data_IF_142363289280
#
_entry.id   IF_142363289280
#
_cell.length_a   1.000
_cell.length_b   1.000
_cell.length_c   1.000
_cell.angle_alpha   90.00
_cell.angle_beta   90.00
_cell.angle_gamma   90.00
#
_symmetry.space_group_name_H-M   'P 1'
#
loop_
_entity.id
_entity.type
_entity.pdbx_description
1 polymer ?
#
# COMPACT_ATOMS: atom_id res chain seq x y z
N UNK A 1 -9.55 -8.15 -13.89
CA UNK A 1 -9.32 -7.12 -14.96
C UNK A 1 -9.97 -5.68 -14.51
N UNK A 2 -9.13 -5.07 -13.49
CA UNK A 2 -9.24 -3.87 -12.94
C UNK A 2 -8.11 -3.07 -13.77
N UNK A 3 -7.74 -3.16 -14.47
CA UNK A 3 -6.32 -2.22 -14.97
C UNK A 3 -6.19 -0.72 -15.20
N UNK A 4 -7.55 -0.68 -15.62
CA UNK A 4 -7.69 0.80 -16.54
C UNK A 4 -7.42 1.98 -15.08
N UNK A 5 -7.77 1.95 -13.66
CA UNK A 5 -8.37 2.57 -12.82
C UNK A 5 -6.91 2.78 -12.35
N UNK A 6 -5.76 2.30 -12.23
CA UNK A 6 -5.14 1.95 -11.65
C UNK A 6 -3.86 2.72 -12.68
N UNK A 7 -3.79 1.98 -13.91
CA UNK A 7 -3.06 3.15 -14.81
C UNK A 7 -2.97 4.81 -14.65
N UNK A 8 -4.31 4.62 -14.72
CA UNK A 8 -5.26 6.47 -14.83
C UNK A 8 -4.79 6.87 -13.29
N UNK A 9 -4.85 6.50 -12.29
CA UNK A 9 -3.57 7.27 -11.46
C UNK A 9 -2.37 7.32 -11.33
N UNK A 10 -1.20 5.99 -12.16
CA UNK A 10 -0.36 6.82 -12.42
C UNK A 10 0.50 7.47 -13.09
N UNK A 11 -0.74 7.67 -14.24
CA UNK A 11 -0.35 8.63 -15.19
C UNK A 11 -0.59 10.24 -14.66
N UNK A 12 -2.22 10.46 -13.73
CA UNK A 12 -1.85 11.50 -13.03
C UNK A 12 -0.96 11.81 -11.79
N UNK A 13 -0.70 10.94 -11.62
CA UNK A 13 0.62 10.92 -10.05
C UNK A 13 1.87 11.69 -10.93
N UNK A 14 1.98 11.61 -11.95
CA UNK A 14 3.49 11.73 -12.83
C UNK A 14 3.19 13.18 -13.52
N UNK A 15 2.04 13.39 -13.91
CA UNK A 15 1.59 14.87 -14.83
C UNK A 15 1.46 15.78 -13.85
N UNK A 16 0.80 15.50 -12.48
CA UNK A 16 0.17 16.45 -11.61
C UNK A 16 1.32 16.85 -10.36
N UNK A 17 2.97 15.71 -10.71
CA UNK A 17 3.52 15.68 -8.81
C UNK A 17 2.96 15.65 -7.75
N UNK A 18 1.88 14.57 -7.28
CA UNK A 18 1.19 14.84 -6.26
C UNK A 18 1.57 13.33 -5.66
N UNK A 19 1.03 13.57 -4.27
CA UNK A 19 0.88 12.33 -3.75
C UNK A 19 -0.22 11.55 -3.34
N UNK A 20 -0.26 10.38 -3.46
CA UNK A 20 -1.41 9.95 -3.07
C UNK A 20 -1.67 9.04 -1.66
N UNK A 21 -2.45 8.48 -0.45
CA UNK A 21 -2.89 8.06 0.22
C UNK A 21 -4.27 6.99 0.04
N UNK A 22 -3.45 6.00 0.08
CA UNK A 22 -4.64 4.96 -0.59
C UNK A 22 -4.69 3.86 0.89
N UNK A 23 -5.75 3.87 1.41
CA UNK A 23 -6.40 3.05 2.40
C UNK A 23 -7.27 2.00 2.16
N UNK A 24 -6.79 0.65 2.05
CA UNK A 24 -7.21 -0.63 1.77
C UNK A 24 -7.03 -1.54 3.09
N UNK A 25 -8.03 -2.31 2.93
CA UNK A 25 -7.96 -4.07 4.18
C UNK A 25 -6.94 -5.19 3.07
N UNK A 26 -7.16 -4.64 1.66
CA UNK A 26 -6.60 -6.08 0.98
C UNK A 26 -5.16 -5.27 0.87
N UNK A 27 -4.03 -6.43 1.27
CA UNK A 27 -2.54 -6.35 1.04
C UNK A 27 -2.08 -6.19 -0.64
N UNK A 28 -2.85 -7.49 -1.41
CA UNK A 28 -2.41 -7.68 -2.69
C UNK A 28 -2.55 -6.46 -3.64
N UNK A 29 -3.78 -5.67 -3.02
CA UNK A 29 -3.98 -4.32 -3.85
C UNK A 29 -2.72 -3.25 -3.28
N UNK A 30 -2.38 -3.02 -2.16
CA UNK A 30 -1.82 -1.87 -1.65
C UNK A 30 -0.18 -2.50 -1.70
N UNK A 31 0.20 -3.58 -2.43
CA UNK A 31 1.37 -4.33 -2.83
C UNK A 31 1.63 -3.91 -4.00
N UNK A 32 0.67 -3.69 -5.10
CA UNK A 32 0.42 -3.53 -6.29
C UNK A 32 1.22 -1.72 -6.63
N UNK A 33 0.33 -1.17 -5.78
CA UNK A 33 0.05 0.63 -6.12
C UNK A 33 0.92 1.29 -5.01
N UNK A 34 0.74 0.87 -3.88
CA UNK A 34 2.09 1.97 -2.72
C UNK A 34 3.71 1.62 -2.90
N UNK A 35 4.02 2.55 -2.37
CA UNK A 35 5.63 2.40 -2.59
C UNK A 35 5.70 2.20 -0.97
N UNK A 36 5.60 3.12 -0.51
CA UNK A 36 5.35 3.23 1.52
C UNK A 36 3.85 2.98 2.00
N UNK A 37 4.12 1.74 2.91
CA UNK A 37 3.17 1.03 3.55
C UNK A 37 2.75 1.42 5.15
N UNK A 38 2.05 1.46 5.18
CA UNK A 38 1.69 2.09 7.11
C UNK A 38 0.59 0.74 7.72
N UNK A 39 1.28 0.53 8.16
CA UNK A 39 0.23 -0.80 9.00
C UNK A 39 -0.82 -0.25 10.04
N UNK A 40 -1.95 0.21 10.31
CA UNK A 40 -2.81 0.01 11.70
C UNK A 40 -3.50 -0.90 11.89
N UNK A 41 -3.29 -0.98 13.18
CA UNK A 41 -4.36 -1.54 14.06
C UNK A 41 -5.41 -1.57 15.12
N UNK A 42 -6.62 -0.77 15.45
CA UNK A 42 -7.45 -0.61 16.94
C UNK A 42 -6.62 0.82 16.37
N UNK A 43 -6.33 1.66 15.60
CA UNK A 43 -6.77 3.09 15.55
C UNK A 43 -4.92 3.74 15.76
N UNK A 44 -4.16 2.60 16.11
CA UNK A 44 -2.84 2.53 16.57
C UNK A 44 -1.76 2.19 15.36
N UNK A 45 -0.79 2.79 14.80
CA UNK A 45 0.20 2.27 14.10
C UNK A 45 1.37 1.02 14.47
N UNK A 46 0.94 0.05 14.14
CA UNK A 46 1.97 -1.30 14.33
C UNK A 46 2.92 -1.33 13.46
N UNK A 47 3.49 -0.83 12.09
CA UNK A 47 4.11 -1.48 11.46
C UNK A 47 4.52 -0.45 10.14
N UNK A 48 5.22 -0.18 10.05
CA UNK A 48 5.79 0.50 8.69
C UNK A 48 6.96 -0.03 8.13
N UNK A 49 6.91 -0.09 6.37
CA UNK A 49 7.91 -0.48 5.32
C UNK A 49 7.49 -0.03 3.81
N UNK A 50 8.54 -0.48 3.23
CA UNK A 50 8.29 -0.42 2.02
C UNK A 50 7.47 -1.80 1.15
N UNK A 51 7.23 -1.41 0.11
CA UNK A 51 6.57 -2.44 -0.93
C UNK A 51 6.82 -4.20 -1.01
N UNK A 52 8.49 -3.97 -0.67
CA UNK A 52 9.18 -5.39 -0.37
C UNK A 52 9.09 -6.04 0.57
N UNK A 53 9.15 -5.25 1.36
CA UNK A 53 9.31 -5.86 3.16
C UNK A 53 8.44 -6.20 3.62
N UNK A 54 6.56 -6.22 2.62
CA UNK A 54 5.40 -5.93 3.21
C UNK A 54 5.02 -7.54 3.67
N UNK A 55 5.74 -8.84 3.21
CA UNK A 55 5.15 -10.36 3.02
C UNK A 55 6.85 -11.07 3.50
N UNK A 56 7.57 -10.08 3.07
CA UNK A 56 8.99 -10.86 3.21
C UNK A 56 9.65 -10.90 4.74
N UNK A 57 9.27 -9.95 5.87
CA UNK A 57 9.70 -10.53 7.17
C UNK A 57 8.41 -10.28 7.97
N UNK A 58 7.47 -10.95 8.45
CA UNK A 58 6.61 -10.58 9.05
C UNK A 58 6.65 -10.41 10.57
N UNK A 59 7.28 -8.75 11.15
CA UNK A 59 7.35 -8.18 12.22
C UNK A 59 6.37 -8.12 13.06
N UNK A 60 5.59 -8.17 13.15
CA UNK A 60 3.84 -8.23 13.71
C UNK A 60 3.09 -9.38 13.32
N UNK A 61 2.09 -9.90 14.51
CA UNK A 61 1.63 -11.48 14.19
C UNK A 61 0.18 -10.56 13.09
N UNK A 62 -0.13 -9.69 13.26
CA UNK A 62 -1.25 -8.69 12.67
C UNK A 62 -0.77 -8.94 10.57
N UNK A 63 0.36 -8.90 10.49
CA UNK A 63 0.54 -9.02 9.22
C UNK A 63 1.10 -10.11 8.20
N UNK A 64 -0.24 -11.12 8.53
CA UNK A 64 -0.02 -12.95 8.38
C UNK A 64 -1.58 -13.15 7.30
N UNK A 65 -1.95 -11.88 6.59
CA UNK A 65 -2.90 -12.43 5.92
C UNK A 65 -2.64 -12.73 4.58
#
# INVERSE_FOLDING_TARGET
>A
MARRFWDLLVELRRELDMSYLFISHDLSTVRSICDDIVVMYKGHKVDVCDRGALFSQPRHRTRRC
#
